data_IF_851002527113
#
_entry.id   IF_851002527113
#
_cell.length_a   1.000
_cell.length_b   1.000
_cell.length_c   1.000
_cell.angle_alpha   90.00
_cell.angle_beta   90.00
_cell.angle_gamma   90.00
#
_symmetry.space_group_name_H-M   'P 1'
#
loop_
_entity.id
_entity.type
_entity.pdbx_description
1 polymer ?
#
# COMPACT_ATOMS: atom_id res chain seq x y z
N UNK A 1 3.90 20.90 -9.48
CA UNK A 1 2.89 20.00 -9.96
C UNK A 1 2.93 18.53 -9.19
N UNK A 2 1.69 17.91 -8.28
CA UNK A 2 2.06 16.75 -7.97
C UNK A 2 1.26 15.60 -8.73
N UNK A 3 1.42 14.70 -9.17
CA UNK A 3 1.29 13.49 -10.15
C UNK A 3 0.90 12.31 -8.90
N UNK A 4 -0.25 11.52 -9.31
CA UNK A 4 -0.59 10.88 -8.50
C UNK A 4 -0.18 9.83 -8.97
N UNK A 5 0.80 9.07 -8.46
CA UNK A 5 1.89 7.78 -8.93
C UNK A 5 1.41 6.37 -8.45
N UNK A 6 0.16 6.34 -7.42
CA UNK A 6 -0.10 4.67 -6.89
C UNK A 6 -1.42 5.27 -5.71
N UNK A 7 -2.22 4.66 -6.04
CA UNK A 7 -3.50 4.52 -5.65
C UNK A 7 -3.44 3.16 -4.98
N UNK A 8 -4.57 2.81 -4.02
CA UNK A 8 -4.92 1.77 -3.23
C UNK A 8 -6.42 1.78 -2.94
N UNK A 9 -7.17 0.89 -3.30
CA UNK A 9 -8.92 1.19 -2.62
C UNK A 9 -8.52 0.19 -1.34
N UNK A 10 -8.72 0.73 -0.35
CA UNK A 10 -8.78 -0.14 0.60
C UNK A 10 -10.24 0.21 1.46
N UNK A 11 -10.60 -1.57 1.80
CA UNK A 11 -12.38 -1.49 2.41
C UNK A 11 -12.00 -0.63 4.03
N UNK A 12 -11.38 -0.55 4.78
CA UNK A 12 -11.62 0.00 6.07
C UNK A 12 -10.39 1.12 6.31
N UNK A 13 -11.08 2.30 7.48
CA UNK A 13 -9.84 3.49 7.63
C UNK A 13 -8.46 2.95 7.96
N UNK A 14 -8.78 2.10 9.33
CA UNK A 14 -7.83 1.43 9.76
C UNK A 14 -6.66 0.57 8.95
N UNK A 15 -7.41 -0.09 8.37
CA UNK A 15 -6.81 -0.64 7.11
C UNK A 15 -5.95 0.32 5.77
N UNK A 16 -6.21 1.03 5.87
CA UNK A 16 -5.70 2.38 5.18
C UNK A 16 -4.62 3.12 6.25
N UNK A 17 -4.88 3.74 7.29
CA UNK A 17 -3.57 3.82 7.87
C UNK A 17 -2.91 3.00 8.13
N UNK A 18 -2.83 1.38 8.50
CA UNK A 18 -2.03 0.78 8.78
C UNK A 18 -0.98 0.06 7.68
N UNK A 19 -1.53 0.30 6.30
CA UNK A 19 -1.01 0.61 4.77
C UNK A 19 -0.22 1.32 4.50
N UNK A 20 -0.51 2.47 4.83
CA UNK A 20 -0.31 3.79 4.55
C UNK A 20 1.24 3.76 5.49
N UNK A 21 1.10 3.92 6.96
CA UNK A 21 2.18 3.30 7.73
C UNK A 21 3.17 2.42 7.50
N UNK A 22 2.65 1.68 6.71
CA UNK A 22 4.17 0.56 6.31
C UNK A 22 4.81 0.76 5.05
N UNK A 23 4.07 1.51 4.45
CA UNK A 23 4.67 2.38 2.79
C UNK A 23 5.72 3.31 3.48
N UNK A 24 5.21 4.32 4.11
CA UNK A 24 5.93 5.17 4.78
C UNK A 24 7.15 4.77 5.15
N UNK A 25 7.31 3.49 6.66
CA UNK A 25 8.02 3.01 7.14
C UNK A 25 9.15 2.84 5.94
N UNK A 26 8.41 1.99 4.95
CA UNK A 26 9.78 1.25 4.13
C UNK A 26 10.58 2.09 3.70
N UNK A 27 9.82 3.60 3.30
CA UNK A 27 10.75 4.63 2.68
C UNK A 27 11.42 3.92 1.44
N UNK A 28 11.10 3.40 0.01
CA UNK A 28 11.51 2.41 -0.65
C UNK A 28 11.67 3.07 -1.70
N UNK A 29 11.69 3.51 -2.93
CA UNK A 29 11.03 3.65 -4.13
C UNK A 29 11.03 2.24 -4.73
N UNK A 30 11.85 1.59 -4.33
CA UNK A 30 11.42 0.13 -5.15
C UNK A 30 10.56 -0.81 -4.84
N UNK A 31 9.95 -0.72 -3.55
CA UNK A 31 9.05 -0.93 -2.64
C UNK A 31 7.69 -0.76 -3.48
N UNK A 32 7.60 0.33 -3.58
CA UNK A 32 6.18 1.67 -4.58
C UNK A 32 6.45 0.62 -5.90
N UNK A 33 7.48 1.16 -6.42
CA UNK A 33 7.75 0.19 -7.82
C UNK A 33 7.29 -1.16 -7.63
N UNK A 34 7.86 -2.04 -7.23
CA UNK A 34 7.53 -3.47 -6.92
C UNK A 34 5.93 -3.74 -5.98
N UNK A 35 5.13 -2.57 -5.65
CA UNK A 35 3.62 -2.75 -5.02
C UNK A 35 2.91 -2.67 -6.76
N UNK A 36 3.41 -1.72 -8.03
CA UNK A 36 2.50 -1.34 -9.10
C UNK A 36 2.95 -2.96 -9.61
N UNK A 37 4.55 -3.45 -9.83
CA UNK A 37 4.25 -4.13 -10.80
C UNK A 37 3.66 -5.45 -10.62
N UNK A 38 3.89 -5.84 -8.96
CA UNK A 38 3.31 -7.29 -8.05
C UNK A 38 2.21 -6.71 -7.94
N UNK A 39 1.19 -7.01 -8.41
CA UNK A 39 -0.50 -6.82 -7.60
C UNK A 39 -0.81 -7.48 -6.37
N UNK A 40 0.08 -9.26 -6.85
CA UNK A 40 0.00 -9.98 -5.25
C UNK A 40 0.64 -9.30 -4.45
N UNK A 41 1.50 -8.71 -4.36
CA UNK A 41 2.09 -7.94 -2.89
C UNK A 41 0.65 -7.05 -2.39
N UNK A 42 0.25 -6.25 -2.94
CA UNK A 42 -0.65 -5.22 -2.63
C UNK A 42 -1.61 -6.34 -2.23
N UNK A 43 -2.32 -6.99 -2.67
CA UNK A 43 -3.31 -8.05 -2.34
C UNK A 43 -2.85 -8.75 -1.01
N UNK A 44 -1.54 -9.54 -0.69
CA UNK A 44 -1.47 -9.94 0.68
C UNK A 44 -0.92 -8.51 1.37
N UNK A 45 -0.91 -7.87 1.31
CA UNK A 45 -1.01 -6.32 2.20
C UNK A 45 -2.02 -6.12 2.72
N UNK A 46 -3.18 -6.10 1.93
CA UNK A 46 -4.63 -5.84 2.14
C UNK A 46 -5.27 -6.82 2.92
N UNK A 47 -4.76 -8.19 2.21
CA UNK A 47 -5.60 -9.34 3.22
C UNK A 47 -4.75 -9.54 4.88
N UNK A 48 -3.22 -8.89 5.07
CA UNK A 48 -2.82 -8.87 6.47
C UNK A 48 -3.04 -7.70 7.02
N UNK A 49 -3.94 -6.58 6.63
CA UNK A 49 -4.51 -5.30 7.26
C UNK A 49 -5.73 -5.37 7.02
N UNK A 50 -6.46 -6.78 6.63
CA UNK A 50 -8.29 -7.02 6.64
C UNK A 50 -8.76 -7.01 7.68
N UNK A 51 -8.26 -7.46 9.14
CA UNK A 51 -8.62 -7.92 9.95
C UNK A 51 -8.01 -6.82 11.58
N UNK A 52 -7.80 -5.79 10.88
CA UNK A 52 -7.01 -4.62 11.73
C UNK A 52 -8.39 -3.96 12.10
#
# INVERSE_FOLDING_TARGET
DWILYYKIDCTTKSQALAIEAHIKRMKSKVYIVNLIKHPEITTKLLEKYRDC
#
